data_IF_277876211229
#
_entry.id   IF_277876211229
#
_cell.length_a   1.000
_cell.length_b   1.000
_cell.length_c   1.000
_cell.angle_alpha   90.00
_cell.angle_beta   90.00
_cell.angle_gamma   90.00
#
_symmetry.space_group_name_H-M   'P 1'
#
loop_
_entity.id
_entity.type
_entity.pdbx_description
1 polymer ?
#
# COMPACT_ATOMS: atom_id res chain seq x y z
N UNK A 1 -56.56 34.07 40.78
CA UNK A 1 -56.19 34.44 39.13
C UNK A 1 -54.93 34.65 39.00
N UNK A 2 -53.88 33.61 38.15
CA UNK A 2 -52.93 34.30 38.40
C UNK A 2 -52.27 33.83 36.96
N UNK A 3 -52.30 35.06 36.74
CA UNK A 3 -51.33 35.28 35.04
C UNK A 3 -50.09 34.91 34.93
N UNK A 4 -50.13 33.34 34.37
CA UNK A 4 -48.85 33.54 33.96
C UNK A 4 -48.56 33.96 32.53
N UNK A 5 -47.35 35.49 32.45
CA UNK A 5 -46.63 35.97 31.68
C UNK A 5 -45.40 34.53 31.01
N UNK A 6 -45.96 34.43 29.63
CA UNK A 6 -44.84 33.70 28.77
C UNK A 6 -44.05 34.45 28.38
N UNK A 7 -42.40 33.92 29.35
CA UNK A 7 -41.28 34.18 29.10
C UNK A 7 -40.52 33.21 28.12
N UNK A 8 -40.41 33.32 26.49
CA UNK A 8 -39.51 32.51 25.95
C UNK A 8 -38.57 32.72 26.78
N UNK A 9 -37.22 31.62 26.77
CA UNK A 9 -36.24 31.39 26.76
C UNK A 9 -34.96 32.09 25.93
N UNK A 10 -34.40 33.23 25.97
CA UNK A 10 -33.53 33.93 25.15
C UNK A 10 -31.99 32.71 25.19
N UNK A 11 -31.94 32.39 24.09
CA UNK A 11 -31.02 31.25 23.56
C UNK A 11 -29.89 32.50 23.10
N UNK A 12 -29.54 32.47 24.39
CA UNK A 12 -27.82 33.15 24.12
C UNK A 12 -27.07 32.80 22.70
N UNK A 13 -27.14 33.37 21.65
CA UNK A 13 -25.95 32.77 20.33
C UNK A 13 -24.36 33.31 21.15
N UNK A 14 -24.20 32.19 21.18
CA UNK A 14 -22.50 31.78 21.02
C UNK A 14 -21.60 31.76 20.40
N UNK A 15 -21.91 32.68 18.94
CA UNK A 15 -21.02 32.63 18.20
C UNK A 15 -19.70 31.86 18.24
N UNK A 16 -19.71 30.67 18.16
CA UNK A 16 -18.11 29.81 18.01
C UNK A 16 -18.06 30.51 17.01
N UNK A 17 -16.65 31.08 17.53
CA UNK A 17 -15.52 32.02 16.28
C UNK A 17 -15.46 30.49 15.27
N UNK A 18 -15.88 30.77 13.78
CA UNK A 18 -15.10 30.05 12.79
C UNK A 18 -13.08 30.07 12.64
N UNK A 19 -12.55 28.80 12.95
CA UNK A 19 -11.35 29.10 13.19
C UNK A 19 -10.48 29.52 11.88
N UNK A 20 -9.91 30.84 12.02
CA UNK A 20 -8.95 31.39 10.89
C UNK A 20 -8.06 30.24 10.12
N UNK A 21 -8.32 30.69 8.97
CA UNK A 21 -7.02 29.67 7.47
C UNK A 21 -6.13 29.61 8.24
N UNK A 22 -5.56 28.32 8.27
CA UNK A 22 -4.33 27.96 8.75
C UNK A 22 -3.38 28.42 7.81
N UNK A 23 -2.83 29.62 7.95
CA UNK A 23 -1.59 30.11 7.29
C UNK A 23 0.03 29.27 7.52
N UNK A 24 0.31 28.88 6.40
CA UNK A 24 1.27 28.04 6.56
C UNK A 24 2.47 28.24 7.18
N UNK A 25 2.94 29.83 7.34
CA UNK A 25 3.73 30.35 7.71
C UNK A 25 3.75 29.94 9.43
N UNK A 26 2.83 29.62 10.35
CA UNK A 26 2.76 29.47 11.26
C UNK A 26 3.06 28.14 12.15
N UNK A 27 3.31 26.84 11.19
CA UNK A 27 3.67 25.76 11.35
C UNK A 27 4.82 25.71 12.29
N UNK A 28 4.95 25.52 13.63
CA UNK A 28 6.28 25.34 14.39
C UNK A 28 6.67 23.63 14.19
N UNK A 29 7.71 23.48 14.14
CA UNK A 29 8.10 21.85 13.89
C UNK A 29 7.47 21.70 15.57
N UNK A 30 7.07 20.16 15.44
CA UNK A 30 6.89 19.77 16.68
C UNK A 30 7.76 19.25 17.09
N UNK A 31 7.79 19.05 18.84
CA UNK A 31 8.68 19.26 19.56
C UNK A 31 9.49 17.99 19.61
N UNK A 32 11.09 18.06 19.83
CA UNK A 32 11.61 16.57 19.62
C UNK A 32 11.16 15.13 20.40
N UNK A 33 10.53 15.56 21.90
CA UNK A 33 9.62 14.63 22.80
C UNK A 33 8.59 13.83 21.59
N UNK A 34 7.85 14.95 21.24
CA UNK A 34 6.76 14.39 20.63
C UNK A 34 6.75 13.83 19.36
N UNK A 35 8.01 14.38 18.63
CA UNK A 35 8.24 13.31 17.36
C UNK A 35 9.00 11.93 17.77
N UNK A 36 9.67 11.70 18.75
CA UNK A 36 9.84 10.64 19.38
C UNK A 36 9.16 9.80 19.67
N UNK A 37 8.05 10.05 20.58
CA UNK A 37 7.01 9.20 21.29
C UNK A 37 6.06 9.06 19.60
N UNK A 38 5.99 9.90 18.49
CA UNK A 38 5.59 9.49 17.25
C UNK A 38 6.36 8.12 16.64
N UNK A 39 7.18 8.55 16.49
CA UNK A 39 8.29 7.59 16.16
C UNK A 39 8.12 5.97 16.85
N UNK A 40 8.26 5.96 17.96
CA UNK A 40 7.74 4.67 18.70
C UNK A 40 6.39 4.06 18.54
N UNK A 41 5.63 5.02 18.79
CA UNK A 41 4.15 4.38 18.42
C UNK A 41 3.91 3.52 17.08
N UNK A 42 4.55 4.24 16.00
CA UNK A 42 4.27 3.70 14.91
C UNK A 42 5.70 2.36 14.57
N UNK A 43 6.48 2.70 15.25
CA UNK A 43 7.97 1.83 14.78
C UNK A 43 8.44 2.13 13.82
N UNK A 44 8.32 3.46 13.70
CA UNK A 44 9.07 3.84 12.31
C UNK A 44 10.83 3.90 12.55
N UNK A 45 11.50 3.46 13.14
CA UNK A 45 12.96 2.97 13.10
C UNK A 45 13.09 1.98 12.37
N UNK A 46 12.09 0.79 13.21
CA UNK A 46 11.97 -0.68 12.32
C UNK A 46 11.25 -0.84 10.67
N UNK A 47 10.17 -0.29 10.52
CA UNK A 47 9.39 0.38 9.34
C UNK A 47 10.65 0.57 8.21
N UNK A 48 11.62 1.82 8.70
CA UNK A 48 12.34 2.42 7.97
C UNK A 48 13.67 1.64 7.57
N UNK A 49 13.97 1.20 8.95
CA UNK A 49 15.60 0.21 8.46
C UNK A 49 14.92 -0.90 7.12
N UNK A 50 13.34 -1.57 7.11
CA UNK A 50 12.91 -2.42 6.51
C UNK A 50 12.52 -1.96 4.86
N UNK A 51 12.58 -0.39 4.75
CA UNK A 51 12.42 0.58 3.61
C UNK A 51 13.93 0.63 2.70
N UNK A 52 14.95 0.84 4.03
CA UNK A 52 16.01 1.40 3.27
C UNK A 52 16.74 0.29 2.71
N UNK A 53 16.71 -1.00 3.34
CA UNK A 53 17.64 -2.05 3.57
C UNK A 53 17.81 -2.22 1.41
N UNK A 54 18.77 -1.74 0.67
CA UNK A 54 18.93 -2.53 -0.43
C UNK A 54 19.28 -3.82 -0.69
N UNK A 55 18.10 -4.62 -1.03
CA UNK A 55 17.83 -6.19 -1.17
C UNK A 55 18.43 -5.97 -2.37
N UNK A 56 18.34 -5.24 -3.75
CA UNK A 56 17.87 -5.51 -4.89
C UNK A 56 19.18 -4.13 -5.43
N UNK A 57 20.42 -4.24 -5.64
CA UNK A 57 21.55 -2.85 -5.93
C UNK A 57 21.19 -2.39 -7.26
N UNK A 58 20.68 -3.59 -7.87
CA UNK A 58 20.95 -3.26 -9.91
C UNK A 58 19.23 -2.94 -10.14
N UNK A 59 18.20 -2.81 -9.16
CA UNK A 59 16.80 -2.19 -9.34
C UNK A 59 17.14 -0.76 -9.06
N UNK A 60 16.88 0.18 -9.78
CA UNK A 60 17.23 1.70 -9.37
C UNK A 60 15.97 2.10 -8.60
N UNK A 61 14.52 1.31 -9.02
CA UNK A 61 13.22 2.19 -8.36
C UNK A 61 12.84 1.28 -7.44
N UNK A 62 13.87 0.59 -7.19
CA UNK A 62 13.97 -0.35 -5.11
C UNK A 62 13.51 0.63 -4.35
N UNK A 63 14.09 2.03 -4.63
CA UNK A 63 13.63 3.05 -3.62
C UNK A 63 12.40 3.52 -3.45
N UNK A 64 11.71 3.61 -4.61
CA UNK A 64 10.35 4.18 -4.30
C UNK A 64 9.72 3.09 -4.94
N UNK A 65 9.33 1.88 -5.10
CA UNK A 65 8.21 1.07 -5.61
C UNK A 65 8.39 -0.06 -3.83
N UNK A 66 9.56 -0.43 -3.56
CA UNK A 66 9.75 -1.20 -2.33
C UNK A 66 8.51 -0.46 -1.09
N UNK A 67 9.38 1.13 -0.80
CA UNK A 67 7.62 1.20 0.35
C UNK A 67 6.52 1.37 -0.39
N UNK A 68 6.33 1.58 -1.65
CA UNK A 68 4.91 1.36 -2.32
C UNK A 68 4.17 0.39 -2.14
N UNK A 69 4.87 -0.79 -2.44
CA UNK A 69 4.50 -2.04 -2.30
C UNK A 69 4.40 -2.67 -0.81
N UNK A 70 5.08 -2.20 0.47
CA UNK A 70 4.75 -2.18 1.45
C UNK A 70 3.43 -1.65 1.94
N UNK A 71 3.33 -0.07 1.83
CA UNK A 71 1.83 0.28 1.38
C UNK A 71 0.99 -0.33 1.55
N UNK A 72 1.32 -0.75 0.44
CA UNK A 72 -0.36 -1.73 -0.26
C UNK A 72 -0.66 -3.18 0.78
N UNK A 73 0.91 -3.80 0.66
CA UNK A 73 0.73 -4.94 1.89
C UNK A 73 -0.16 -4.35 3.00
N UNK A 74 0.58 -3.05 3.81
CA UNK A 74 0.05 -2.97 5.12
C UNK A 74 -1.48 -2.44 4.78
N UNK A 75 -1.89 -1.76 3.49
CA UNK A 75 -3.66 -1.65 3.54
C UNK A 75 -4.15 -2.92 3.23
N UNK A 76 -4.18 -4.21 2.62
CA UNK A 76 -4.48 -5.81 3.30
C UNK A 76 -4.71 -5.90 4.59
N UNK A 77 -3.24 -5.80 5.09
CA UNK A 77 -4.01 -5.66 6.99
C UNK A 77 -5.20 -4.49 7.51
N UNK A 78 -4.56 -3.13 6.81
CA UNK A 78 -5.83 -2.72 7.29
C UNK A 78 -7.31 -3.31 7.39
N UNK A 79 -7.70 -3.63 5.59
CA UNK A 79 -8.62 -4.23 5.48
C UNK A 79 -9.21 -5.54 6.42
N UNK A 80 -8.07 -6.60 6.92
CA UNK A 80 -8.35 -7.28 7.84
C UNK A 80 -8.68 -6.61 9.00
N UNK A 81 -8.27 -5.61 9.40
CA UNK A 81 -8.19 -5.02 10.94
C UNK A 81 -9.54 -4.85 11.10
N UNK A 82 -10.58 -3.74 9.91
CA UNK A 82 -11.64 -2.66 9.67
C UNK A 82 -12.78 -3.67 9.62
N UNK A 83 -12.55 -5.08 8.57
CA UNK A 83 -13.79 -6.44 8.73
C UNK A 83 -13.79 -6.97 9.59
N UNK A 84 -12.79 -7.11 10.41
CA UNK A 84 -12.80 -8.05 11.63
C UNK A 84 -13.24 -7.29 12.99
N UNK A 85 -13.57 -6.13 12.63
CA UNK A 85 -14.01 -5.53 13.92
C UNK A 85 -15.26 -5.31 14.70
N UNK A 86 -15.21 -5.89 15.66
CA UNK A 86 -16.71 -6.47 16.34
C UNK A 86 -17.70 -5.18 16.78
N UNK A 87 -16.88 -3.81 16.63
CA UNK A 87 -18.13 -2.99 16.85
C UNK A 87 -19.16 -1.84 16.71
N UNK A 88 -20.33 -2.14 17.22
CA UNK A 88 -21.23 -1.83 16.72
C UNK A 88 -21.54 -0.50 15.95
N UNK A 89 -21.23 0.17 16.69
CA UNK A 89 -20.91 1.88 15.51
C UNK A 89 -20.04 1.80 14.22
N UNK A 90 -19.20 0.50 13.93
CA UNK A 90 -18.70 0.88 12.73
C UNK A 90 -19.15 0.58 11.57
N UNK A 91 -18.99 1.68 10.56
CA UNK A 91 -19.95 1.44 9.07
C UNK A 91 -18.78 0.71 7.88
N UNK A 92 -19.18 -1.13 8.15
CA UNK A 92 -18.07 -1.84 7.65
C UNK A 92 -18.62 -1.45 6.00
N UNK A 93 -19.62 -0.98 5.35
CA UNK A 93 -20.26 -0.51 3.95
C UNK A 93 -19.45 0.18 3.50
N UNK A 94 -19.49 1.20 4.41
CA UNK A 94 -18.46 2.37 3.78
C UNK A 94 -17.20 2.39 3.75
N UNK A 95 -16.72 1.77 4.95
CA UNK A 95 -15.12 1.39 5.30
C UNK A 95 -14.86 0.32 4.17
N UNK A 96 -15.53 -0.84 3.88
CA UNK A 96 -15.20 -1.96 2.56
C UNK A 96 -14.95 -0.46 1.11
N UNK A 97 -16.17 0.38 0.71
CA UNK A 97 -15.80 1.07 -0.35
C UNK A 97 -14.91 2.45 -0.42
N UNK A 98 -14.67 2.48 1.00
CA UNK A 98 -13.24 3.38 0.80
C UNK A 98 -12.03 2.68 0.89
N UNK A 99 -11.77 1.59 1.25
CA UNK A 99 -10.88 0.91 1.08
C UNK A 99 -10.92 -0.02 -0.49
N UNK A 100 -11.53 -0.46 -0.65
CA UNK A 100 -11.57 -0.75 -2.17
C UNK A 100 -11.17 0.31 -3.17
N UNK A 101 -11.31 1.86 -2.74
CA UNK A 101 -11.26 2.90 -4.04
C UNK A 101 -9.37 3.09 -3.52
N UNK A 102 -9.21 3.35 -1.91
CA UNK A 102 -7.88 3.52 -1.54
C UNK A 102 -6.92 2.41 -2.24
N UNK A 103 -7.30 1.17 -2.39
CA UNK A 103 -6.32 0.09 -2.96
C UNK A 103 -6.42 -0.05 -4.38
N UNK A 104 -7.03 0.24 -4.92
CA UNK A 104 -7.29 0.27 -6.29
C UNK A 104 -6.68 1.68 -6.83
N UNK A 105 -6.76 2.83 -6.31
CA UNK A 105 -5.59 3.68 -6.66
C UNK A 105 -4.42 3.53 -6.46
N UNK A 106 -3.94 2.91 -4.76
CA UNK A 106 -2.40 2.61 -4.88
C UNK A 106 -2.28 1.56 -6.02
N UNK A 107 -2.54 0.39 -6.26
CA UNK A 107 -2.41 -0.34 -7.54
C UNK A 107 -2.33 0.36 -8.81
N UNK A 108 -3.10 1.42 -9.36
CA UNK A 108 -3.00 2.46 -10.36
C UNK A 108 -1.77 3.02 -10.30
N UNK A 109 -1.15 3.78 -8.94
CA UNK A 109 -0.02 4.56 -8.63
C UNK A 109 1.52 3.14 -9.22
N UNK A 110 0.57 2.27 -8.36
CA UNK A 110 1.86 1.44 -8.18
C UNK A 110 2.07 0.80 -9.79
N UNK A 111 1.25 0.45 -10.61
CA UNK A 111 1.41 0.30 -12.11
C UNK A 111 2.31 1.30 -12.73
N UNK A 112 1.35 2.76 -12.81
CA UNK A 112 2.02 3.75 -13.74
C UNK A 112 3.66 3.61 -13.10
N UNK A 113 4.45 3.43 -12.25
CA UNK A 113 5.82 3.66 -11.08
C UNK A 113 6.23 2.19 -11.59
N UNK A 114 5.67 1.16 -12.63
CA UNK A 114 6.17 0.18 -12.74
C UNK A 114 6.57 0.29 -14.44
N UNK A 115 5.32 0.98 -15.05
CA UNK A 115 5.73 1.78 -16.67
C UNK A 115 6.87 2.25 -16.78
N UNK A 116 6.44 3.29 -15.85
CA UNK A 116 7.77 4.46 -16.12
C UNK A 116 9.44 3.94 -15.84
N UNK A 117 9.38 2.66 -15.12
CA UNK A 117 10.70 1.65 -14.94
C UNK A 117 10.47 0.91 -16.19
N UNK A 118 10.18 0.50 -16.81
CA UNK A 118 10.23 -0.23 -18.39
C UNK A 118 10.36 0.59 -19.31
N UNK A 119 10.15 2.03 -19.26
CA UNK A 119 10.43 2.91 -20.50
C UNK A 119 11.80 3.50 -20.21
N UNK A 120 12.39 3.85 -19.02
CA UNK A 120 13.93 4.14 -18.85
C UNK A 120 14.61 2.51 -19.15
N UNK A 121 14.98 3.10 -20.13
CA UNK A 121 15.95 1.94 -21.12
C UNK A 121 17.48 1.37 -19.94
N UNK A 122 17.63 2.13 -19.25
CA UNK A 122 18.34 1.39 -17.76
C UNK A 122 18.25 0.73 -16.52
N UNK A 123 17.09 1.08 -16.47
CA UNK A 123 15.89 0.33 -15.79
C UNK A 123 15.41 -0.82 -15.79
N UNK A 124 15.23 -1.24 -17.39
CA UNK A 124 14.45 -2.16 -17.76
C UNK A 124 14.91 -3.80 -17.71
N UNK A 125 14.20 -4.45 -17.71
CA UNK A 125 14.32 -6.10 -16.86
C UNK A 125 14.83 -5.95 -15.62
N UNK A 126 15.41 -4.85 -14.99
CA UNK A 126 16.09 -4.87 -13.59
C UNK A 126 15.35 -5.44 -12.40
N UNK A 127 13.92 -5.66 -12.64
CA UNK A 127 13.02 -5.96 -11.37
C UNK A 127 13.01 -6.89 -11.06
N UNK A 128 13.20 -7.56 -9.92
CA UNK A 128 13.59 -9.44 -9.52
C UNK A 128 12.20 -10.09 -9.99
N UNK A 129 12.37 -10.73 -11.25
CA UNK A 129 10.89 -11.40 -11.33
C UNK A 129 11.50 -12.77 -10.96
N UNK A 130 10.61 -13.38 -10.90
CA UNK A 130 10.80 -15.07 -10.68
C UNK A 130 10.63 -15.81 -11.48
N UNK A 131 11.77 -15.93 -12.53
CA UNK A 131 11.59 -16.58 -13.72
C UNK A 131 11.30 -17.85 -13.47
N UNK A 132 10.24 -18.40 -14.04
CA UNK A 132 9.84 -19.70 -14.02
C UNK A 132 9.56 -20.30 -15.22
N UNK A 133 10.76 -20.04 -16.30
CA UNK A 133 10.43 -20.60 -17.69
C UNK A 133 11.63 -21.96 -17.61
N UNK A 134 12.04 -21.72 -16.40
CA UNK A 134 13.44 -22.74 -16.24
C UNK A 134 13.05 -24.14 -15.50
N UNK A 135 12.06 -23.76 -15.10
CA UNK A 135 11.47 -24.99 -14.07
C UNK A 135 11.27 -26.26 -14.71
N UNK A 136 10.98 -26.28 -16.61
CA UNK A 136 10.78 -27.31 -17.08
C UNK A 136 9.32 -28.25 -16.59
N UNK A 137 8.56 -27.09 -15.94
CA UNK A 137 7.19 -27.83 -15.64
C UNK A 137 7.23 -28.51 -14.42
N UNK A 138 8.98 -28.76 -13.67
CA UNK A 138 8.59 -29.16 -12.50
C UNK A 138 8.32 -27.82 -11.03
N UNK A 139 7.29 -28.14 -10.38
CA UNK A 139 6.55 -27.31 -9.36
C UNK A 139 7.08 -27.99 -8.25
N UNK A 140 8.00 -27.33 -7.71
CA UNK A 140 8.73 -28.08 -5.79
C UNK A 140 7.21 -28.42 -4.82
N UNK A 141 7.17 -29.14 -4.42
CA UNK A 141 5.88 -29.46 -3.87
C UNK A 141 5.75 -28.94 -2.10
N UNK A 142 6.28 -27.62 -2.10
CA UNK A 142 6.06 -27.41 -0.93
C UNK A 142 5.31 -25.98 -0.70
N UNK A 143 3.77 -26.54 -0.71
CA UNK A 143 2.89 -25.83 -0.40
C UNK A 143 2.28 -24.09 -1.34
N UNK A 144 2.65 -24.53 -2.11
CA UNK A 144 2.72 -23.02 -2.80
C UNK A 144 1.52 -23.53 -4.36
N UNK A 145 0.42 -22.69 -3.83
CA UNK A 145 -0.51 -22.48 -4.95
C UNK A 145 0.38 -21.77 -6.42
N UNK A 146 0.64 -22.61 -7.19
CA UNK A 146 1.14 -22.69 -8.22
C UNK A 146 0.31 -23.04 -9.65
N UNK A 147 -0.55 -22.01 -10.13
CA UNK A 147 -1.30 -22.35 -11.27
C UNK A 147 -0.45 -22.47 -12.76
N UNK A 148 -0.71 -23.47 -13.32
CA UNK A 148 0.17 -23.59 -14.69
C UNK A 148 -0.62 -23.45 -15.85
N UNK A 149 -0.42 -22.83 -16.27
CA UNK A 149 -1.20 -22.49 -17.65
C UNK A 149 -0.89 -22.82 -18.95
N UNK A 150 -1.32 -23.61 -19.95
CA UNK A 150 -0.19 -23.63 -21.13
C UNK A 150 -0.88 -23.12 -22.23
N UNK A 151 -0.25 -22.03 -22.71
CA UNK A 151 -0.79 -21.22 -24.12
C UNK A 151 -1.08 -22.11 -25.46
N UNK A 152 -1.77 -21.96 -26.23
CA UNK A 152 -1.66 -23.02 -27.11
C UNK A 152 -1.57 -22.12 -28.55
N UNK A 153 -0.81 -22.66 -29.08
CA UNK A 153 -0.39 -22.62 -30.34
C UNK A 153 1.38 -22.45 -30.13
N UNK A 154 2.20 -21.47 -29.84
CA UNK A 154 3.47 -21.67 -29.34
C UNK A 154 4.16 -22.18 -28.07
N UNK A 155 5.50 -23.15 -28.90
CA UNK A 155 6.08 -23.83 -28.23
C UNK A 155 6.06 -24.16 -26.54
N UNK A 156 5.97 -24.92 -25.74
CA UNK A 156 5.76 -25.63 -24.59
C UNK A 156 6.00 -24.74 -23.67
N UNK A 157 5.94 -23.31 -23.52
CA UNK A 157 6.51 -22.10 -22.58
C UNK A 157 5.16 -22.79 -21.41
N UNK A 158 5.42 -23.17 -20.69
CA UNK A 158 4.53 -23.52 -19.33
C UNK A 158 4.64 -22.44 -18.45
N UNK A 159 3.06 -21.81 -17.82
CA UNK A 159 3.45 -19.97 -17.63
C UNK A 159 3.30 -20.56 -16.35
N UNK A 160 4.07 -20.01 -15.02
CA UNK A 160 3.40 -20.74 -13.62
C UNK A 160 3.24 -19.17 -12.97
N UNK A 161 1.69 -19.16 -12.55
CA UNK A 161 1.91 -17.68 -11.43
C UNK A 161 1.88 -18.25 -10.51
N UNK A 162 3.27 -17.98 -9.57
CA UNK A 162 3.46 -18.05 -8.42
C UNK A 162 2.29 -17.22 -7.45
N UNK A 163 1.61 -17.15 -6.84
CA UNK A 163 1.40 -16.44 -5.69
C UNK A 163 2.02 -16.02 -4.61
N UNK A 164 1.96 -15.24 -3.69
CA UNK A 164 2.77 -14.75 -2.88
C UNK A 164 2.38 -15.41 -1.55
N UNK A 165 3.43 -16.38 -0.90
CA UNK A 165 2.96 -17.73 0.49
C UNK A 165 2.66 -16.18 1.75
N UNK A 166 3.31 -14.99 2.03
CA UNK A 166 3.19 -14.50 3.34
C UNK A 166 2.30 -13.40 3.14
N UNK A 167 1.91 -12.75 1.37
CA UNK A 167 1.33 -11.75 1.35
C UNK A 167 -0.30 -12.20 1.95
N UNK A 168 -1.42 -11.01 2.73
CA UNK A 168 -2.58 -11.29 3.08
C UNK A 168 -3.63 -11.32 1.64
N UNK A 169 -3.35 -10.72 0.63
CA UNK A 169 -4.33 -10.64 -0.13
C UNK A 169 -4.73 -11.60 -0.46
N UNK A 170 -3.95 -13.01 -1.01
CA UNK A 170 -4.76 -14.58 -1.42
C UNK A 170 -5.38 -14.64 -0.04
N UNK A 171 -4.96 -14.74 1.25
CA UNK A 171 -5.49 -14.81 2.73
C UNK A 171 -7.23 -14.33 2.65
N UNK A 172 -7.07 -13.20 2.45
CA UNK A 172 -8.38 -12.29 2.64
C UNK A 172 -9.45 -12.94 1.66
N UNK A 173 -8.61 -13.32 0.43
CA UNK A 173 -9.69 -13.87 -0.45
C UNK A 173 -10.34 -14.97 -0.15
N UNK A 174 -9.89 -15.95 0.66
CA UNK A 174 -10.53 -17.08 1.31
C UNK A 174 -11.70 -17.05 2.07
N UNK A 175 -11.64 -15.62 3.29
CA UNK A 175 -12.03 -15.39 4.48
C UNK A 175 -13.81 -14.78 3.29
N UNK A 176 -14.88 -15.62 4.03
CA UNK A 176 -16.33 -15.04 3.78
C UNK A 176 -16.38 -13.27 3.90
N UNK A 177 -15.97 -12.49 4.96
CA UNK A 177 -15.98 -11.27 4.70
C UNK A 177 -15.47 -10.39 4.09
N UNK A 178 -14.20 -10.97 3.57
CA UNK A 178 -13.32 -10.18 3.04
C UNK A 178 -13.60 -10.55 1.09
N UNK A 179 -14.09 -11.91 0.89
CA UNK A 179 -13.91 -12.23 -0.29
C UNK A 179 -13.72 -11.42 -1.42
N UNK A 180 -15.20 -10.69 -1.32
CA UNK A 180 -15.16 -9.63 -1.97
C UNK A 180 -14.33 -8.45 -2.50
N UNK A 181 -14.22 -8.10 -1.82
CA UNK A 181 -13.18 -6.96 -1.61
C UNK A 181 -11.81 -7.32 -2.66
N UNK A 182 -11.49 -8.30 -1.55
CA UNK A 182 -10.25 -9.40 -2.23
C UNK A 182 -10.22 -9.96 -3.50
N UNK A 183 -11.34 -10.56 -4.38
CA UNK A 183 -11.60 -10.86 -5.67
C UNK A 183 -11.37 -9.79 -6.38
N UNK A 184 -11.64 -8.17 -5.94
CA UNK A 184 -11.74 -6.62 -7.04
C UNK A 184 -10.33 -6.35 -6.61
N UNK A 185 -9.89 -6.32 -5.92
CA UNK A 185 -8.77 -5.87 -5.63
C UNK A 185 -7.59 -6.82 -6.52
N UNK A 186 -7.31 -8.37 -6.50
CA UNK A 186 -7.04 -9.36 -7.46
C UNK A 186 -7.25 -8.73 -8.88
N UNK A 187 -8.27 -8.36 -9.25
CA UNK A 187 -8.61 -7.69 -10.76
C UNK A 187 -9.02 -6.43 -11.26
N UNK A 188 -8.56 -5.54 -9.99
CA UNK A 188 -7.88 -4.30 -10.09
C UNK A 188 -6.26 -4.57 -10.57
N UNK A 189 -5.80 -5.55 -9.64
CA UNK A 189 -4.44 -5.57 -10.03
C UNK A 189 -3.86 -6.13 -11.47
N UNK A 190 -5.27 -7.00 -11.70
CA UNK A 190 -5.42 -7.31 -13.18
C UNK A 190 -5.34 -6.41 -14.48
N UNK A 191 -6.11 -5.76 -14.31
CA UNK A 191 -6.69 -4.34 -15.00
C UNK A 191 -5.63 -3.52 -15.59
N UNK A 192 -5.07 -3.08 -14.26
CA UNK A 192 -3.77 -1.97 -14.15
C UNK A 192 -2.34 -2.96 -14.41
N UNK A 193 -1.98 -3.56 -14.04
CA UNK A 193 -0.40 -4.12 -14.60
C UNK A 193 -0.68 -4.32 -16.10
N UNK A 194 -2.02 -4.77 -17.23
CA UNK A 194 -1.82 -4.97 -18.18
C UNK A 194 -1.29 -4.33 -19.25
N UNK A 195 -0.13 -2.97 -18.76
CA UNK A 195 0.78 -2.61 -19.63
C UNK A 195 1.91 -2.57 -19.28
N UNK A 196 2.37 -3.27 -17.75
CA UNK A 196 3.38 -3.78 -17.36
C UNK A 196 4.26 -5.13 -17.60
N UNK A 197 5.44 -5.19 -17.94
CA UNK A 197 6.29 -6.54 -18.50
C UNK A 197 5.57 -7.48 -17.70
N UNK A 198 5.44 -7.53 -16.19
CA UNK A 198 5.15 -8.47 -15.24
C UNK A 198 3.70 -8.02 -14.42
N UNK A 199 3.34 -9.11 -13.53
CA UNK A 199 2.22 -9.48 -12.68
C UNK A 199 2.90 -8.82 -11.34
N UNK A 200 2.09 -8.46 -10.34
CA UNK A 200 2.47 -8.95 -8.82
C UNK A 200 2.48 -9.97 -7.98
N UNK A 201 2.25 -10.83 -8.95
CA UNK A 201 2.10 -12.20 -7.85
C UNK A 201 1.30 -12.48 -6.73
N UNK A 202 0.62 -11.62 -6.72
CA UNK A 202 -0.95 -11.80 -5.71
C UNK A 202 -2.19 -12.36 -5.72
N UNK A 203 -1.67 -13.45 -6.57
CA UNK A 203 -3.30 -14.52 -6.56
C UNK A 203 -3.71 -13.54 -7.48
N UNK A 204 -3.62 -12.92 -8.75
CA UNK A 204 -4.39 -12.33 -9.57
C UNK A 204 -4.40 -13.30 -10.68
N UNK A 205 -5.48 -13.13 -11.62
CA UNK A 205 -5.78 -14.43 -12.85
C UNK A 205 -4.51 -14.81 -13.59
N UNK A 206 -3.86 -13.13 -13.56
CA UNK A 206 -2.56 -13.57 -15.00
C UNK A 206 -3.00 -13.79 -15.98
N UNK A 207 -3.90 -13.44 -16.81
CA UNK A 207 -4.21 -13.96 -18.10
C UNK A 207 -3.54 -13.85 -19.12
N UNK A 208 -2.76 -13.09 -19.00
CA UNK A 208 -1.35 -12.73 -20.23
C UNK A 208 -0.37 -13.17 -20.19
N UNK A 209 -0.44 -14.41 -18.99
CA UNK A 209 0.87 -15.33 -18.33
C UNK A 209 2.33 -14.43 -18.14
N UNK A 210 2.39 -13.57 -17.91
CA UNK A 210 3.25 -12.48 -17.83
C UNK A 210 4.49 -13.09 -16.16
N UNK A 211 5.50 -13.09 -16.07
CA UNK A 211 6.39 -13.26 -15.41
C UNK A 211 6.18 -12.66 -14.00
N UNK A 212 5.82 -13.05 -12.77
CA UNK A 212 5.48 -13.06 -11.32
C UNK A 212 6.56 -12.08 -10.82
N UNK A 213 6.47 -10.53 -10.13
CA UNK A 213 7.56 -9.92 -9.32
C UNK A 213 7.39 -10.57 -8.27
N UNK A 214 8.74 -11.66 -7.49
CA UNK A 214 9.03 -11.89 -6.18
C UNK A 214 8.88 -10.53 -4.91
N UNK A 215 7.31 -10.63 -4.52
CA UNK A 215 6.59 -9.99 -4.13
C UNK A 215 7.19 -10.49 -2.65
N UNK A 216 7.37 -11.16 -2.36
CA UNK A 216 7.69 -12.21 -0.94
C UNK A 216 9.13 -11.51 -0.34
N UNK A 217 10.11 -11.54 -1.36
CA UNK A 217 11.45 -10.96 -1.06
C UNK A 217 11.40 -9.63 -0.96
N UNK A 218 10.83 -8.57 -1.99
CA UNK A 218 10.69 -7.47 -2.10
C UNK A 218 10.25 -6.02 -0.63
N UNK A 219 8.78 -7.12 -0.49
CA UNK A 219 7.94 -6.76 0.77
C UNK A 219 8.17 -7.21 2.18
N UNK A 220 8.64 -8.60 2.22
CA UNK A 220 8.95 -9.31 3.44
C UNK A 220 7.66 -9.28 3.87
N UNK A 221 6.23 -9.24 3.82
CA UNK A 221 5.31 -9.59 4.45
C UNK A 221 5.22 -9.88 5.75
N UNK A 222 5.98 -11.02 6.13
CA UNK A 222 6.31 -11.92 7.12
C UNK A 222 6.69 -10.79 8.61
N UNK A 223 7.63 -10.01 8.00
CA UNK A 223 8.38 -9.14 8.74
C UNK A 223 7.53 -7.97 9.04
N UNK A 224 6.96 -7.59 7.67
CA UNK A 224 5.97 -6.00 8.17
C UNK A 224 4.81 -6.38 9.40
N UNK A 225 4.49 -7.79 9.05
CA UNK A 225 3.26 -8.22 10.03
C UNK A 225 3.85 -8.24 11.31
N UNK A 226 4.92 -8.72 11.60
CA UNK A 226 5.63 -8.70 12.92
C UNK A 226 5.93 -7.23 13.96
N UNK A 227 5.60 -6.09 12.65
CA UNK A 227 5.65 -5.14 13.36
C UNK A 227 4.67 -4.53 14.00
N UNK A 228 3.79 -5.60 14.20
CA UNK A 228 2.48 -5.41 14.61
C UNK A 228 2.19 -5.52 16.10
N UNK A 229 3.55 -6.32 16.63
CA UNK A 229 3.35 -7.15 18.14
C UNK A 229 4.74 -6.54 18.47
N UNK A 230 3.88 -5.95 19.51
CA UNK A 230 5.15 -5.42 21.20
C UNK A 230 4.70 -5.92 21.95
N UNK A 231 5.99 -6.52 22.64
CA UNK A 231 5.63 -6.98 24.22
C UNK A 231 4.89 -5.56 25.29
N UNK A 232 5.55 -4.51 25.14
CA UNK A 232 4.62 -3.73 26.02
C UNK A 232 2.72 -3.32 25.83
N UNK A 233 2.40 -3.79 24.51
CA UNK A 233 1.55 -3.49 24.14
C UNK A 233 0.20 -4.65 24.09
N UNK A 234 0.34 -5.67 24.53
CA UNK A 234 -0.35 -6.85 24.56
C UNK A 234 -1.85 -6.61 25.12
N UNK A 235 -1.85 -5.68 26.35
CA UNK A 235 -2.78 -5.29 27.01
C UNK A 235 -3.20 -4.22 26.45
N UNK A 236 -2.90 -3.49 25.85
CA UNK A 236 -3.40 -2.17 25.26
C UNK A 236 -4.10 -2.13 23.72
N UNK A 237 -3.46 -2.96 23.19
CA UNK A 237 -3.82 -3.39 21.50
C UNK A 237 -5.01 -4.15 21.56
N UNK A 238 -6.23 -4.40 22.29
CA UNK A 238 -6.83 -5.25 22.27
C UNK A 238 -8.11 -3.83 21.90
N UNK A 239 -7.89 -2.75 21.53
CA UNK A 239 -8.78 -1.65 20.92
C UNK A 239 -8.42 -1.44 19.36
N UNK A 240 -9.64 -1.78 18.67
CA UNK A 240 -9.51 -1.81 17.38
C UNK A 240 -9.49 -0.33 16.63
N UNK A 241 -9.62 0.41 17.34
CA UNK A 241 -9.64 1.69 17.00
C UNK A 241 -7.80 2.14 16.93
N UNK A 242 -6.97 2.04 18.04
CA UNK A 242 -5.40 2.47 17.89
C UNK A 242 -4.87 1.76 16.72
N UNK A 243 -5.21 -0.06 16.15
CA UNK A 243 -5.02 -0.90 15.50
C UNK A 243 -5.00 0.16 14.47
N UNK A 244 -6.15 1.01 14.36
CA UNK A 244 -6.80 1.48 13.03
C UNK A 244 -5.93 2.77 12.42
N UNK A 245 -6.01 3.35 13.67
CA UNK A 245 -4.61 4.47 13.95
C UNK A 245 -3.28 4.29 13.41
N UNK A 246 -2.53 3.06 13.68
CA UNK A 246 -0.94 2.64 13.71
C UNK A 246 -1.28 2.19 12.16
N UNK A 247 -2.21 1.57 11.70
CA UNK A 247 -1.93 1.00 10.41
C UNK A 247 -2.05 2.38 9.49
N UNK A 248 -2.97 3.13 9.58
CA UNK A 248 -3.61 4.38 8.89
C UNK A 248 -1.96 5.22 8.56
N UNK A 249 -0.92 5.41 9.97
CA UNK A 249 0.41 6.07 9.80
C UNK A 249 1.01 5.27 8.89
N UNK A 250 1.22 4.12 9.29
CA UNK A 250 2.03 3.69 8.40
C UNK A 250 2.01 3.23 6.85
N UNK A 251 0.74 3.31 6.64
CA UNK A 251 0.15 3.86 5.48
C UNK A 251 1.14 4.70 4.97
N UNK A 252 0.00 5.91 5.45
CA UNK A 252 0.79 7.00 5.02
C UNK A 252 2.32 7.31 5.39
N UNK A 253 2.95 6.84 6.02
CA UNK A 253 4.49 7.04 6.08
C UNK A 253 5.31 6.54 5.06
N UNK A 254 4.83 4.65 4.41
CA UNK A 254 5.32 4.02 3.50
C UNK A 254 5.21 4.86 2.11
N UNK A 255 3.95 5.72 2.10
CA UNK A 255 3.68 6.88 0.90
C UNK A 255 4.53 8.13 0.56
N UNK A 256 4.82 8.72 2.13
CA UNK A 256 6.16 9.75 2.20
C UNK A 256 7.04 9.21 1.81
N UNK A 257 7.70 7.88 2.43
CA UNK A 257 9.34 7.30 1.46
C UNK A 257 8.64 7.00 -0.05
N UNK A 258 8.49 6.69 -0.26
CA UNK A 258 7.76 6.54 -2.00
C UNK A 258 7.96 8.34 -2.58
N UNK A 259 7.39 9.17 -1.81
CA UNK A 259 7.09 10.26 -2.54
C UNK A 259 8.77 11.25 -2.22
N UNK A 260 9.54 10.84 -1.32
CA UNK A 260 10.81 11.07 -1.21
C UNK A 260 11.32 10.43 -1.84
N UNK A 261 11.13 9.17 -2.57
CA UNK A 261 12.38 8.85 -3.66
C UNK A 261 11.78 9.57 -5.27
N UNK A 262 10.71 9.65 -5.11
CA UNK A 262 10.28 10.63 -6.26
C UNK A 262 10.48 11.74 -6.51
N UNK A 263 10.89 12.97 -5.51
CA UNK A 263 11.46 13.68 -5.13
C UNK A 263 12.83 13.86 -5.40
N UNK A 264 13.66 13.05 -5.24
CA UNK A 264 15.00 13.01 -5.34
C UNK A 264 14.84 12.18 -7.00
N UNK A 265 14.42 11.29 -7.68
CA UNK A 265 14.30 11.31 -8.93
C UNK A 265 13.90 12.55 -10.25
N UNK A 266 12.65 13.31 -9.44
CA UNK A 266 12.63 14.54 -10.05
C UNK A 266 13.92 15.81 -9.65
N UNK A 267 14.02 15.92 -9.20
CA UNK A 267 15.96 16.26 -8.70
C UNK A 267 16.40 15.82 -10.10
N UNK A 268 17.36 14.62 -9.63
CA UNK A 268 18.08 13.76 -10.60
C UNK A 268 17.86 13.87 -12.18
N UNK A 269 16.93 13.89 -12.55
CA UNK A 269 15.85 14.30 -14.17
C UNK A 269 15.81 15.28 -14.62
N UNK A 270 16.36 16.69 -13.86
CA UNK A 270 16.41 18.13 -13.89
C UNK A 270 17.86 18.54 -14.08
N UNK A 271 18.73 17.79 -13.30
CA UNK A 271 20.11 18.03 -13.32
C UNK A 271 20.38 17.13 -14.39
N UNK A 272 20.14 15.97 -15.27
CA UNK A 272 20.16 15.32 -15.99
C UNK A 272 19.79 16.05 -17.29
N UNK A 273 18.66 17.39 -17.53
CA UNK A 273 17.83 17.96 -18.80
C UNK A 273 16.74 17.46 -19.13
N UNK A 274 15.96 16.17 -18.49
CA UNK A 274 14.76 15.60 -18.98
C UNK A 274 13.98 15.66 -18.20
N UNK A 275 13.00 17.09 -18.77
CA UNK A 275 12.59 18.28 -18.03
C UNK A 275 10.87 17.25 -18.33
N UNK A 276 10.92 16.75 -19.71
CA UNK A 276 9.16 15.89 -19.41
C UNK A 276 8.89 14.93 -18.81
N UNK A 277 10.14 13.96 -18.27
CA UNK A 277 10.13 13.02 -17.38
C UNK A 277 10.00 13.47 -15.97
N UNK A 278 10.50 14.58 -15.48
CA UNK A 278 9.99 15.44 -14.56
C UNK A 278 9.07 15.84 -14.13
N UNK A 279 8.46 16.35 -15.78
CA UNK A 279 7.02 17.09 -15.23
C UNK A 279 5.84 15.90 -15.03
N UNK A 280 6.59 14.22 -15.52
CA UNK A 280 5.45 13.55 -15.38
C UNK A 280 5.84 12.66 -13.40
N UNK A 281 6.75 13.24 -13.53
CA UNK A 281 7.18 12.52 -12.03
C UNK A 281 6.39 13.38 -10.82
N UNK A 282 6.81 15.17 -11.13
CA UNK A 282 5.96 16.10 -10.50
C UNK A 282 4.44 15.54 -10.10
N UNK A 283 3.83 15.24 -11.87
CA UNK A 283 2.32 15.18 -11.43
C UNK A 283 1.57 13.64 -10.46
N UNK A 284 2.95 12.75 -10.81
CA UNK A 284 2.72 11.16 -9.78
C UNK A 284 3.37 11.84 -8.63
N UNK A 285 3.87 12.75 -8.26
CA UNK A 285 3.87 13.27 -6.67
C UNK A 285 2.92 13.83 -6.54
N UNK A 286 1.93 14.69 -6.95
CA UNK A 286 0.39 15.13 -6.91
C UNK A 286 -0.43 14.16 -6.51
N UNK A 287 -0.40 13.16 -6.76
CA UNK A 287 -1.42 11.84 -6.92
C UNK A 287 -1.35 11.06 -5.67
N UNK A 288 -0.26 11.28 -5.10
CA UNK A 288 0.37 10.68 -3.71
C UNK A 288 -0.46 11.22 -2.63
#
# INVERSE_FOLDING_TARGET
>A
MVSSANKSPKISANTKSVPPPIRISDISPASSSSCSAYEQYIRYSQLSKLQTCKDFPNWKNETILKPALQGLEISFRFISIVLSDPRPYANHREWKRRLESLTTHQIELIAILCEDGENDSESRGTAPIVDLSTSNGMLARDGSMAEVWKLPGESETHVVNKTSEASLLPRLATWKKSEDIASKIMFSIECEMRRCSYTLGLGEPNLSGKPNLNYDRICKPSELHSLKTSSFEQTKLNNYENQTLVTIHQILESWIQTSKGILKRIGDRIEDGDYDQASSDCWLLERI
#
